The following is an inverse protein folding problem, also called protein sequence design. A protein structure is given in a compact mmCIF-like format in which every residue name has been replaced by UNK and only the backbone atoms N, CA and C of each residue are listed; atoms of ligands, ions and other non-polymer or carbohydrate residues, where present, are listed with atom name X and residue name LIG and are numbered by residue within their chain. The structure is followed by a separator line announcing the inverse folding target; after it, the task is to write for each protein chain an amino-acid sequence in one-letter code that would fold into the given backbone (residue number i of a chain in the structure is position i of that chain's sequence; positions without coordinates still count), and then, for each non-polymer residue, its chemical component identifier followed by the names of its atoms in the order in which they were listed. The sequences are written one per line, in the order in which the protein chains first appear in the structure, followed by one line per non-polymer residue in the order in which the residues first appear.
data_IF_951543853688
#
_entry.id   IF_951543853688
#
_cell.length_a   1.000
_cell.length_b   1.000
_cell.length_c   1.000
_cell.angle_alpha   90.00
_cell.angle_beta   90.00
_cell.angle_gamma   90.00
#
_symmetry.space_group_name_H-M   'P 1'
#
loop_
_entity.id
_entity.type
_entity.pdbx_description
1 polymer ?
#
# COMPACT_ATOMS: atom_id res chain seq x y z
N UNK A 1 -20.24 -3.63 12.05
CA UNK A 1 -20.70 -2.51 10.65
C UNK A 1 -20.87 -3.80 9.78
N UNK A 2 -22.02 -3.32 8.55
CA UNK A 2 -21.97 -4.33 7.95
C UNK A 2 -21.97 -3.92 6.52
N UNK A 3 -22.58 -4.43 5.38
CA UNK A 3 -21.90 -3.91 4.11
C UNK A 3 -23.71 -3.30 3.76
N UNK A 4 -25.04 -3.72 4.37
CA UNK A 4 -26.21 -2.91 3.98
C UNK A 4 -25.56 -1.42 5.12
N UNK A 5 -25.13 -1.32 5.77
CA UNK A 5 -24.97 0.06 6.80
C UNK A 5 -23.54 1.16 5.59
N UNK A 6 -23.01 0.47 4.99
CA UNK A 6 -21.94 1.03 4.18
C UNK A 6 -22.50 1.73 2.91
N UNK A 7 -23.31 0.91 2.37
CA UNK A 7 -23.80 0.98 1.30
C UNK A 7 -25.08 2.15 1.06
N UNK A 8 -25.76 1.80 2.83
CA UNK A 8 -26.86 3.32 2.76
C UNK A 8 -26.35 4.25 3.15
N UNK A 9 -24.82 4.49 3.87
CA UNK A 9 -23.85 5.64 3.79
C UNK A 9 -23.33 6.29 2.23
N UNK A 10 -23.09 5.31 1.67
CA UNK A 10 -22.50 5.48 0.28
C UNK A 10 -23.58 6.18 -0.34
N UNK A 11 -25.15 5.91 -0.95
CA UNK A 11 -25.99 6.10 -1.44
C UNK A 11 -26.49 7.62 -0.68
N UNK A 12 -26.16 7.73 0.42
CA UNK A 12 -26.86 8.79 1.04
C UNK A 12 -25.99 10.47 1.33
N UNK A 13 -24.38 10.01 0.88
CA UNK A 13 -23.63 10.98 0.74
C UNK A 13 -23.17 10.48 -0.39
N UNK A 14 -23.22 10.98 -1.89
CA UNK A 14 -22.39 10.80 -2.65
C UNK A 14 -20.93 11.97 -2.56
N UNK A 15 -21.38 12.93 -1.94
CA UNK A 15 -20.54 14.45 -1.77
C UNK A 15 -19.08 13.68 -0.68
N UNK A 16 -18.76 12.84 0.10
CA UNK A 16 -18.12 12.31 0.59
C UNK A 16 -17.05 12.33 -0.06
N UNK A 17 -16.02 13.01 0.56
CA UNK A 17 -14.80 13.15 -0.23
C UNK A 17 -13.46 12.53 0.78
N UNK A 18 -13.67 12.31 2.09
CA UNK A 18 -12.98 11.69 2.92
C UNK A 18 -13.99 10.67 3.38
N UNK A 19 -13.32 9.41 3.67
CA UNK A 19 -14.25 8.35 4.38
C UNK A 19 -13.01 7.36 5.04
N UNK A 20 -13.04 7.34 6.66
CA UNK A 20 -11.91 6.68 7.08
C UNK A 20 -12.86 5.68 8.54
N UNK A 21 -13.04 4.62 8.17
CA UNK A 21 -13.53 3.73 9.05
C UNK A 21 -12.10 2.81 9.72
N UNK A 22 -12.38 2.60 11.27
CA UNK A 22 -11.69 1.70 11.85
C UNK A 22 -12.34 0.46 13.19
N UNK A 23 -12.95 -0.63 12.46
CA UNK A 23 -13.19 -1.75 12.90
C UNK A 23 -11.75 -2.01 14.12
N UNK A 24 -12.54 -2.15 15.47
CA UNK A 24 -11.15 -2.81 16.42
C UNK A 24 -10.09 -4.02 15.99
N UNK A 25 -11.27 -4.69 15.85
CA UNK A 25 -10.82 -6.30 15.56
C UNK A 25 -10.04 -6.63 14.32
N UNK A 26 -9.10 -6.70 13.80
CA UNK A 26 -8.50 -7.06 12.80
C UNK A 26 -9.53 -8.24 12.23
N UNK A 27 -9.75 -8.38 11.17
CA UNK A 27 -10.75 -9.13 10.33
C UNK A 27 -12.13 -9.04 10.17
N UNK A 28 -12.70 -8.62 11.26
CA UNK A 28 -13.97 -8.68 11.57
C UNK A 28 -14.97 -8.52 10.13
N UNK A 29 -15.82 -9.17 10.10
CA UNK A 29 -16.22 -9.52 8.91
C UNK A 29 -17.79 -9.06 8.87
N UNK A 30 -18.81 -8.36 8.20
CA UNK A 30 -20.06 -8.01 8.47
C UNK A 30 -20.97 -8.98 9.20
N UNK A 31 -21.10 -8.48 10.62
CA UNK A 31 -21.68 -9.26 11.61
C UNK A 31 -22.85 -9.58 11.41
N UNK A 32 -24.07 -9.27 10.61
CA UNK A 32 -25.11 -9.97 9.86
C UNK A 32 -24.70 -11.17 9.06
N UNK A 33 -23.75 -10.48 8.10
CA UNK A 33 -23.90 -12.08 7.08
C UNK A 33 -22.70 -12.42 6.98
N UNK A 34 -21.90 -12.16 7.53
CA UNK A 34 -20.53 -13.13 7.62
C UNK A 34 -19.67 -12.64 6.38
N UNK A 35 -19.81 -11.86 6.11
CA UNK A 35 -19.18 -11.62 4.72
C UNK A 35 -18.42 -10.75 4.72
N UNK A 36 -17.35 -10.79 3.95
CA UNK A 36 -16.41 -9.63 3.82
C UNK A 36 -16.99 -8.41 3.76
N UNK A 37 -16.59 -6.90 3.75
CA UNK A 37 -16.94 -5.45 3.82
C UNK A 37 -16.62 -5.38 2.05
N UNK A 38 -16.14 -5.63 1.67
CA UNK A 38 -15.59 -5.97 0.29
C UNK A 38 -16.99 -5.27 -0.74
N UNK A 39 -18.22 -5.25 -0.90
CA UNK A 39 -19.10 -4.74 -1.45
C UNK A 39 -20.09 -3.61 -1.08
N UNK A 40 -19.50 -2.96 0.35
CA UNK A 40 -19.77 -2.03 1.18
C UNK A 40 -18.65 -0.88 0.63
N UNK A 41 -17.70 -1.26 0.85
CA UNK A 41 -16.60 -0.27 0.08
C UNK A 41 -16.64 -0.25 -1.06
N UNK A 42 -16.62 -1.23 -1.81
CA UNK A 42 -17.23 -0.99 -3.64
C UNK A 42 -18.26 0.55 -3.15
N UNK A 43 -19.30 -0.02 -2.96
CA UNK A 43 -20.62 1.24 -2.62
C UNK A 43 -19.72 2.40 -2.59
N UNK A 44 -18.81 1.76 -1.64
CA UNK A 44 -18.72 3.54 -1.18
C UNK A 44 -17.67 4.19 -1.81
N UNK A 45 -16.60 4.00 -3.15
CA UNK A 45 -15.63 4.36 -3.73
C UNK A 45 -16.52 4.20 -5.07
N UNK A 46 -17.62 3.77 -5.41
CA UNK A 46 -18.69 3.32 -6.95
C UNK A 46 -19.57 5.03 -6.62
N UNK A 47 -20.27 5.26 -5.60
CA UNK A 47 -21.10 6.23 -5.21
C UNK A 47 -20.17 7.79 -4.93
N UNK A 48 -19.07 7.52 -4.29
CA UNK A 48 -18.61 9.10 -3.62
C UNK A 48 -17.43 9.13 -4.45
N UNK A 49 -17.95 9.78 -6.00
CA UNK A 49 -16.97 9.87 -7.04
C UNK A 49 -15.85 11.26 -6.78
N UNK A 50 -16.10 12.06 -5.65
CA UNK A 50 -15.09 13.00 -5.42
C UNK A 50 -14.27 12.53 -3.98
N UNK A 51 -14.41 11.13 -3.65
CA UNK A 51 -13.51 10.44 -2.64
C UNK A 51 -11.99 10.63 -2.55
N UNK A 52 -11.25 11.55 -1.88
CA UNK A 52 -9.84 11.32 -1.65
C UNK A 52 -8.91 10.92 -0.99
N UNK A 53 -9.81 10.42 0.45
CA UNK A 53 -8.97 10.16 1.12
C UNK A 53 -9.82 8.59 1.77
N UNK A 54 -9.50 7.08 2.15
CA UNK A 54 -9.71 6.22 2.63
C UNK A 54 -9.14 5.69 3.37
N UNK A 55 -9.72 5.26 5.03
CA UNK A 55 -8.84 4.15 5.45
C UNK A 55 -10.05 2.94 5.48
N UNK A 56 -9.35 1.38 5.29
CA UNK A 56 -9.94 0.42 5.18
C UNK A 56 -9.62 -0.33 6.44
N UNK A 57 -10.59 -1.11 7.07
CA UNK A 57 -10.40 -2.18 8.16
C UNK A 57 -11.98 -2.93 7.99
N UNK A 58 -11.65 -4.45 9.05
CA UNK A 58 -12.24 -5.39 8.82
C UNK A 58 -12.04 -6.64 7.72
N UNK A 59 -13.02 -7.54 7.60
CA UNK A 59 -12.62 -8.36 6.70
C UNK A 59 -12.45 -7.94 5.12
N UNK A 60 -11.26 -7.75 4.47
CA UNK A 60 -11.12 -7.24 3.24
C UNK A 60 -10.30 -8.55 2.25
N UNK A 61 -10.94 -8.32 1.21
CA UNK A 61 -10.65 -9.88 -0.10
C UNK A 61 -9.59 -8.76 -1.00
N UNK A 62 -9.01 -9.64 -2.23
CA UNK A 62 -8.59 -8.65 -2.98
C UNK A 62 -9.43 -7.83 -4.02
N UNK A 63 -10.99 -8.31 -4.06
CA UNK A 63 -11.94 -7.74 -4.55
C UNK A 63 -12.22 -6.15 -4.59
N UNK A 64 -12.07 -6.02 -2.90
CA UNK A 64 -12.46 -4.93 -2.94
C UNK A 64 -11.13 -3.99 -3.16
N UNK A 65 -10.47 -4.28 -3.47
CA UNK A 65 -9.11 -3.41 -4.24
C UNK A 65 -9.33 -3.56 -5.56
N UNK A 66 -9.84 -3.84 -6.19
CA UNK A 66 -10.38 -4.26 -7.35
C UNK A 66 -11.15 -3.39 -7.53
N UNK A 67 -12.70 -3.33 -6.85
CA UNK A 67 -13.31 -1.84 -6.82
C UNK A 67 -12.50 -0.45 -6.46
N UNK A 68 -11.69 -0.64 -5.74
CA UNK A 68 -10.87 0.95 -5.66
C UNK A 68 -10.18 1.02 -7.04
N UNK A 69 -9.53 0.47 -7.04
CA UNK A 69 -9.09 0.53 -8.67
C UNK A 69 -9.59 0.96 -10.12
N UNK A 70 -11.08 0.05 -9.84
CA UNK A 70 -11.97 0.89 -11.14
C UNK A 70 -12.52 2.11 -10.50
N UNK A 71 -13.18 2.27 -9.32
CA UNK A 71 -13.87 3.66 -9.24
C UNK A 71 -13.44 4.20 -8.52
N UNK A 72 -12.23 4.27 -7.58
CA UNK A 72 -11.24 5.20 -6.89
C UNK A 72 -10.67 6.47 -7.62
N UNK A 73 -11.12 6.88 -8.83
CA UNK A 73 -9.84 7.64 -9.36
C UNK A 73 -10.35 8.78 -9.20
N UNK A 74 -10.42 9.61 -8.06
CA UNK A 74 -9.81 10.72 -7.37
C UNK A 74 -9.72 10.90 -5.75
N UNK A 75 -9.02 9.26 -5.62
CA UNK A 75 -8.32 9.01 -4.41
C UNK A 75 -6.91 9.02 -4.58
N UNK A 76 -6.30 10.11 -3.87
CA UNK A 76 -5.14 10.62 -3.19
C UNK A 76 -4.51 10.21 -2.19
N UNK A 77 -5.25 8.98 -0.95
CA UNK A 77 -4.58 8.85 0.00
C UNK A 77 -5.11 7.43 0.97
N UNK A 78 -4.50 5.91 0.75
CA UNK A 78 -5.21 4.99 1.08
C UNK A 78 -4.75 4.64 2.52
N UNK A 79 -4.91 4.20 2.95
CA UNK A 79 -4.56 3.13 4.48
C UNK A 79 -4.95 2.04 4.28
N UNK A 80 -4.03 1.16 4.49
CA UNK A 80 -4.65 -0.10 4.76
C UNK A 80 -3.94 -1.29 6.01
N UNK A 81 -5.11 -1.57 6.18
CA UNK A 81 -4.63 -2.60 7.34
C UNK A 81 -5.44 -4.29 7.58
N UNK A 82 -4.47 -5.33 7.39
CA UNK A 82 -4.96 -6.28 7.82
C UNK A 82 -6.04 -6.60 6.53
N UNK A 83 -5.44 -6.90 5.21
CA UNK A 83 -6.72 -6.73 4.12
C UNK A 83 -5.80 -7.12 2.99
N UNK A 84 -6.33 -8.19 2.06
CA UNK A 84 -5.91 -8.84 0.90
C UNK A 84 -5.87 -10.16 1.20
N UNK A 85 -5.57 -10.18 0.35
CA UNK A 85 -5.03 -12.03 -0.07
C UNK A 85 -3.72 -11.94 -1.01
N UNK A 86 -3.31 -11.70 -1.96
CA UNK A 86 -2.67 -11.75 -2.72
C UNK A 86 -1.83 -10.15 -3.59
N UNK A 87 -0.73 -9.81 -4.14
CA UNK A 87 -0.90 -9.42 -4.80
C UNK A 87 -1.13 -8.23 -5.82
N UNK A 88 -2.61 -9.06 -6.35
CA UNK A 88 -3.39 -8.71 -7.31
C UNK A 88 -4.46 -7.72 -6.72
N UNK A 89 -4.38 -7.31 -5.11
CA UNK A 89 -5.10 -6.16 -4.24
C UNK A 89 -4.29 -5.18 -4.33
N UNK A 90 -3.10 -5.38 -4.22
CA UNK A 90 -1.66 -4.22 -4.34
C UNK A 90 -1.72 -3.81 -5.75
N UNK A 91 -1.71 -4.56 -6.90
CA UNK A 91 -1.82 -4.13 -7.98
C UNK A 91 -2.81 -3.44 -8.73
N UNK A 92 -4.00 -3.46 -8.24
CA UNK A 92 -5.39 -2.92 -8.44
C UNK A 92 -5.93 -1.50 -8.13
N UNK A 93 -4.96 -1.62 -7.41
CA UNK A 93 -5.14 0.27 -6.39
C UNK A 93 -3.47 1.04 -7.57
N UNK A 94 -2.52 0.25 -7.58
CA UNK A 94 -1.38 1.01 -8.44
C UNK A 94 -2.14 1.33 -9.71
N UNK A 95 -2.43 0.14 -10.54
CA UNK A 95 -2.56 0.11 -11.98
C UNK A 95 -3.78 0.86 -12.30
N UNK A 96 -5.20 1.26 -11.17
CA UNK A 96 -6.23 1.92 -11.52
C UNK A 96 -5.80 2.86 -10.59
N UNK A 97 -5.49 3.18 -9.58
CA UNK A 97 -6.06 4.71 -8.67
C UNK A 97 -5.17 6.21 -9.45
N UNK A 98 -5.39 6.29 -10.29
CA UNK A 98 -4.44 7.88 -10.99
C UNK A 98 -4.37 8.94 -10.73
N UNK A 99 -5.01 9.34 -9.40
CA UNK A 99 -4.34 10.69 -8.50
C UNK A 99 -3.72 9.99 -7.11
N UNK A 100 -3.30 8.53 -6.96
CA UNK A 100 -3.15 8.58 -5.93
C UNK A 100 -1.48 9.21 -5.62
N UNK A 101 -1.31 9.82 -4.51
CA UNK A 101 -0.26 10.44 -3.66
C UNK A 101 0.32 9.74 -2.99
N UNK A 102 -0.46 8.76 -1.61
CA UNK A 102 0.26 8.64 -0.82
C UNK A 102 -0.51 6.93 -0.33
N UNK A 103 0.31 6.26 -0.68
CA UNK A 103 -0.14 4.31 0.23
C UNK A 103 0.51 4.03 1.02
N UNK A 104 0.02 3.94 2.35
CA UNK A 104 0.26 3.24 3.94
C UNK A 104 -0.64 1.99 3.94
N UNK A 105 0.52 1.06 4.29
CA UNK A 105 -0.05 -0.51 4.24
C UNK A 105 0.73 -1.05 5.31
N UNK A 106 -0.14 -1.69 6.06
CA UNK A 106 0.66 -2.86 7.29
C UNK A 106 -0.02 -3.87 7.09
N UNK A 107 0.93 -5.34 7.45
CA UNK A 107 -0.50 -6.22 7.77
C UNK A 107 -0.64 -7.19 6.84
N UNK A 108 -0.38 -6.91 5.36
CA UNK A 108 -1.14 -7.38 4.21
C UNK A 108 -0.11 -8.10 3.60
N UNK A 109 -0.58 -9.67 2.92
CA UNK A 109 0.17 -10.23 2.16
C UNK A 109 0.55 -10.11 0.82
N UNK A 110 0.38 -8.73 0.69
CA UNK A 110 1.39 -7.64 -0.45
C UNK A 110 2.76 -7.72 -0.53
N UNK A 111 3.57 -8.09 -1.86
CA UNK A 111 4.85 -8.52 -2.24
C UNK A 111 5.36 -7.82 -3.40
N UNK A 112 6.36 -8.52 -3.87
CA UNK A 112 7.29 -8.21 -4.79
C UNK A 112 6.29 -7.89 -5.81
N UNK A 113 5.78 -8.91 -6.60
CA UNK A 113 5.31 -9.13 -8.16
C UNK A 113 4.30 -7.43 -8.22
N UNK A 114 3.31 -7.17 -7.49
CA UNK A 114 2.36 -6.25 -7.52
C UNK A 114 3.53 -4.68 -7.60
N UNK A 115 4.54 -4.36 -6.38
CA UNK A 115 5.46 -3.75 -6.13
C UNK A 115 6.29 -3.37 -7.68
N UNK A 116 6.87 -4.68 -8.18
CA UNK A 116 7.85 -4.40 -9.14
C UNK A 116 7.35 -3.95 -10.50
N UNK A 117 5.74 -4.61 -10.74
CA UNK A 117 4.81 -4.64 -11.80
C UNK A 117 4.72 -2.90 -12.02
N UNK A 118 4.38 -2.34 -10.84
CA UNK A 118 3.99 -1.04 -11.20
C UNK A 118 5.06 0.04 -10.65
N UNK A 119 6.03 -0.03 -10.77
CA UNK A 119 7.16 0.55 -10.13
C UNK A 119 7.21 1.87 -11.13
N UNK A 120 6.85 2.72 -12.06
CA UNK A 120 7.05 3.55 -12.45
C UNK A 120 5.69 4.46 -11.62
N UNK A 121 4.55 3.90 -11.37
CA UNK A 121 3.46 4.49 -10.64
C UNK A 121 4.02 5.59 -9.63
N UNK A 122 5.28 4.75 -8.80
CA UNK A 122 5.84 4.86 -7.50
C UNK A 122 6.48 6.40 -7.83
N UNK A 123 6.83 7.01 -9.51
CA UNK A 123 7.84 8.44 -9.26
C UNK A 123 6.03 8.82 -9.80
N UNK A 124 5.09 8.73 -9.50
CA UNK A 124 3.73 9.77 -9.69
C UNK A 124 3.32 10.43 -8.20
N UNK A 125 3.37 9.28 -7.00
CA UNK A 125 3.39 9.39 -6.20
C UNK A 125 4.14 10.13 -5.34
N UNK A 126 3.71 10.84 -4.03
CA UNK A 126 4.82 11.49 -3.11
C UNK A 126 5.41 10.34 -2.12
N UNK A 127 4.40 9.56 -2.01
CA UNK A 127 5.23 7.82 -0.84
C UNK A 127 4.53 6.82 -0.59
N UNK A 128 4.88 5.40 -0.83
CA UNK A 128 4.09 4.62 -0.22
C UNK A 128 5.26 3.86 0.66
N UNK A 129 4.58 3.66 1.90
CA UNK A 129 4.96 2.58 2.73
C UNK A 129 4.29 1.27 3.05
N UNK A 130 4.98 0.39 3.62
CA UNK A 130 4.48 -0.91 3.58
C UNK A 130 5.83 -1.54 4.91
N UNK A 131 4.80 -2.01 5.68
CA UNK A 131 5.38 -2.70 7.07
C UNK A 131 4.86 -3.97 7.31
N UNK A 132 4.98 -4.53 7.84
CA UNK A 132 4.95 -6.47 8.45
C UNK A 132 3.88 -6.89 7.04
N UNK A 133 4.91 -6.82 5.57
CA UNK A 133 4.16 -6.78 4.38
C UNK A 133 5.13 -8.18 4.03
N UNK A 134 5.28 -8.80 2.47
CA UNK A 134 5.65 -9.91 1.97
C UNK A 134 6.56 -9.27 1.13
N UNK A 135 6.90 -7.90 1.34
CA UNK A 135 8.07 -7.73 0.36
C UNK A 135 9.35 -8.01 0.40
N UNK A 136 10.33 -8.61 -0.29
CA UNK A 136 11.87 -8.87 0.09
C UNK A 136 12.62 -7.81 -0.20
N UNK A 137 13.90 -8.16 0.62
CA UNK A 137 15.03 -7.12 0.28
C UNK A 137 15.52 -7.31 -1.23
N UNK A 138 15.45 -8.50 -1.66
CA UNK A 138 15.92 -8.85 -3.03
C UNK A 138 14.85 -7.74 -4.52
N UNK A 139 13.70 -7.59 -4.07
CA UNK A 139 13.00 -6.48 -4.38
C UNK A 139 12.81 -5.17 -4.54
N UNK A 140 13.74 -5.16 -3.06
CA UNK A 140 14.19 -3.48 -2.91
C UNK A 140 15.53 -3.37 -3.74
N UNK A 141 16.22 -4.24 -3.84
CA UNK A 141 17.57 -3.65 -4.54
C UNK A 141 16.82 -4.10 -6.18
N UNK A 142 16.09 -4.25 -7.04
CA UNK A 142 15.73 -4.44 -7.99
C UNK A 142 14.86 -3.19 -8.21
N UNK A 143 14.08 -2.61 -7.14
CA UNK A 143 13.12 -1.56 -7.79
C UNK A 143 14.56 -0.40 -7.47
N UNK A 144 15.50 0.05 -6.37
CA UNK A 144 16.53 1.00 -6.59
C UNK A 144 16.93 0.93 -7.64
N UNK A 145 17.44 -0.37 -8.21
CA UNK A 145 18.50 -0.17 -9.29
C UNK A 145 17.88 0.16 -10.77
N UNK A 146 16.26 -0.27 -10.78
CA UNK A 146 15.26 0.14 -11.82
C UNK A 146 14.43 1.76 -11.75
N UNK A 147 14.48 2.68 -10.70
CA UNK A 147 14.06 3.46 -10.33
C UNK A 147 15.31 4.50 -9.59
N UNK A 148 15.94 5.05 -9.98
CA UNK A 148 17.43 5.81 -9.32
C UNK A 148 16.45 7.27 -9.07
N UNK A 149 15.04 7.71 -9.27
CA UNK A 149 14.84 8.68 -8.85
C UNK A 149 14.14 8.50 -7.59
N UNK A 150 13.89 6.91 -7.28
CA UNK A 150 12.85 6.78 -6.05
C UNK A 150 14.39 6.74 -4.61
N UNK A 151 13.96 7.17 -3.56
CA UNK A 151 14.63 6.98 -2.16
C UNK A 151 14.12 5.26 -1.65
N UNK A 152 14.35 4.37 -1.94
CA UNK A 152 13.99 2.73 -1.68
C UNK A 152 14.66 3.04 -0.40
N UNK A 153 14.03 3.01 1.01
CA UNK A 153 14.18 2.81 2.48
C UNK A 153 13.97 1.55 2.93
N UNK A 154 14.98 0.94 3.17
CA UNK A 154 14.65 -0.46 4.04
C UNK A 154 14.93 -0.29 5.59
N UNK A 155 13.62 -0.17 5.80
CA UNK A 155 13.29 -0.10 7.85
C UNK A 155 13.54 -0.99 8.57
N UNK A 156 14.96 -1.32 9.31
CA UNK A 156 14.83 -2.97 9.64
C UNK A 156 15.81 -2.85 11.29
N UNK A 157 15.26 -3.31 12.15
CA UNK A 157 15.95 -3.36 13.76
C UNK A 157 16.93 -4.97 13.95
N UNK A 158 16.36 -5.89 12.73
CA UNK A 158 17.48 -6.93 13.09
C UNK A 158 18.88 -7.06 12.34
N UNK A 159 19.61 -5.87 11.93
CA UNK A 159 20.83 -6.14 11.46
C UNK A 159 20.91 -5.48 10.00
N UNK A 160 21.82 -5.54 9.65
CA UNK A 160 22.18 -5.47 8.27
C UNK A 160 21.19 -6.35 7.20
N UNK A 161 20.90 -5.69 5.83
CA UNK A 161 19.54 -6.43 5.57
C UNK A 161 20.68 -7.81 4.54
N UNK A 162 21.60 -7.27 4.43
CA UNK A 162 22.29 -8.71 3.40
C UNK A 162 22.73 -9.51 3.89
N UNK A 163 22.73 -9.29 5.54
CA UNK A 163 23.09 -10.43 6.81
C UNK A 163 22.10 -11.56 6.43
N UNK A 164 21.09 -11.90 5.25
CA UNK A 164 20.06 -12.27 5.57
C UNK A 164 19.92 -12.79 3.86
N UNK A 165 19.16 -13.64 3.43
CA UNK A 165 18.99 -14.09 2.12
C UNK A 165 17.99 -13.17 1.67
N UNK A 166 18.36 -13.22 0.31
CA UNK A 166 17.01 -12.08 -0.51
C UNK A 166 15.43 -11.80 -0.52
N UNK A 167 15.68 -13.37 -0.39
CA UNK A 167 14.24 -13.82 -0.42
C UNK A 167 13.31 -13.67 1.19
N UNK A 168 13.97 -13.05 1.73
CA UNK A 168 13.71 -12.88 2.87
C UNK A 168 12.39 -11.43 3.25
N UNK A 169 11.35 -11.54 3.76
CA UNK A 169 10.66 -9.96 4.33
C UNK A 169 10.96 -9.13 4.67
N UNK A 170 11.75 -8.33 4.95
CA UNK A 170 12.01 -6.97 5.52
C UNK A 170 11.11 -6.45 6.38
N UNK A 171 11.25 -5.57 7.83
CA UNK A 171 10.57 -5.28 8.29
C UNK A 171 9.46 -4.14 7.71
N UNK A 172 9.80 -3.12 7.62
CA UNK A 172 9.28 -1.70 7.18
C UNK A 172 9.94 -1.30 5.78
N UNK A 173 9.15 -0.77 4.60
CA UNK A 173 9.67 -0.26 3.23
C UNK A 173 9.34 1.06 3.31
N UNK A 174 10.61 2.17 3.34
CA UNK A 174 9.74 3.60 2.65
C UNK A 174 10.05 4.10 1.40
N UNK A 175 8.99 3.97 0.90
CA UNK A 175 9.75 4.26 -1.15
C UNK A 175 9.08 6.10 -0.73
N UNK A 176 9.95 7.28 -1.42
CA UNK A 176 9.15 8.32 -1.77
C UNK A 176 10.25 8.68 -3.14
N UNK A 177 9.21 9.65 -3.88
CA UNK A 177 10.15 10.60 -5.01
C UNK A 177 10.74 11.64 -4.39
N UNK A 178 12.40 11.34 -5.41
CA UNK A 178 12.82 12.40 -4.91
C UNK A 178 14.04 13.33 -5.81
N UNK A 179 14.39 14.22 -5.83
CA UNK A 179 15.33 15.23 -6.73
C UNK A 179 16.35 15.11 -5.90
N UNK A 180 16.58 15.15 -4.89
CA UNK A 180 17.61 15.05 -3.96
C UNK A 180 18.50 14.46 -3.52
N UNK A 181 18.00 13.20 -4.26
CA UNK A 181 18.61 11.67 -4.00
C UNK A 181 18.93 10.99 -2.67
N UNK A 182 19.73 10.39 -2.24
CA UNK A 182 19.56 9.56 -0.80
C UNK A 182 20.19 10.97 0.18
N UNK A 183 18.77 10.47 1.46
CA UNK A 183 19.55 11.45 2.73
C UNK A 183 20.64 11.52 3.60
N UNK A 184 21.24 12.41 4.11
CA UNK A 184 22.45 12.02 5.34
C UNK A 184 22.34 11.96 6.15
N UNK A 185 20.96 11.48 6.83
CA UNK A 185 20.74 11.46 7.91
C UNK A 185 19.84 10.24 8.77
N UNK A 186 20.51 8.93 8.05
CA UNK A 186 20.17 7.70 8.17
C UNK A 186 20.75 7.15 9.24
N UNK A 187 19.59 6.77 10.24
CA UNK A 187 20.28 6.11 11.47
C UNK A 187 20.48 4.82 11.10
N UNK A 188 21.36 3.96 11.77
CA UNK A 188 22.63 2.77 11.40
C UNK A 188 21.07 1.56 11.42
N UNK A 189 20.01 1.62 11.27
CA UNK A 189 18.43 0.72 11.04
C UNK A 189 17.89 1.11 9.85
N UNK A 190 18.55 1.84 8.64
CA UNK A 190 17.84 2.62 7.67
C UNK A 190 18.66 2.62 6.67
N UNK A 191 18.59 1.46 5.66
CA UNK A 191 19.21 1.44 4.51
C UNK A 191 18.37 2.22 2.76
N UNK A 192 19.23 2.74 2.41
CA UNK A 192 18.26 3.84 0.82
C UNK A 192 19.43 2.65 -0.20
N UNK A 193 18.48 2.18 -0.78
CA UNK A 193 18.43 1.19 -1.73
C UNK A 193 19.21 2.20 -3.05
N UNK A 194 20.32 2.22 -3.47
CA UNK A 194 20.77 2.44 -4.89
C UNK A 194 21.36 2.13 -5.67
N UNK A 195 22.04 2.25 -6.61
CA UNK A 195 23.57 1.40 -7.45
C UNK A 195 24.77 1.37 -7.08
N UNK A 196 24.80 2.55 -5.86
CA UNK A 196 25.94 2.78 -5.59
C UNK A 196 26.23 1.25 -4.30
N UNK A 197 24.87 1.22 -3.17
CA UNK A 197 24.73 -0.39 -2.27
C UNK A 197 25.53 -1.00 -2.84
N UNK A 198 25.65 -1.99 -4.10
CA UNK A 198 26.40 -2.38 -4.74
C UNK A 198 27.81 -2.73 -5.16
N UNK A 199 28.40 -1.63 -4.80
CA UNK A 199 30.07 -1.25 -5.70
C UNK A 199 30.99 -0.59 -4.41
N UNK A 200 29.83 -0.32 -2.86
CA UNK A 200 30.67 -0.05 -2.04
C UNK A 200 31.57 -1.22 -1.31
N UNK A 201 31.01 -2.50 -1.55
CA UNK A 201 31.59 -3.55 -0.99
C UNK A 201 32.11 -4.72 -1.77
N UNK A 202 32.49 -4.16 -3.03
CA UNK A 202 33.23 -5.36 -3.65
C UNK A 202 34.37 -5.09 -3.20
#
# INVERSE_FOLDING_TARGET
MSNAALMTIARNRPNMTRFRLCIIEPGTPDYLTLQPLDVGFGAIVEHCKDLQRLSLSGLLTDRVFEYIGTYAKKLEMLSVAFAGESDLGLHHVLSGCENLRKLEIRDCPFGDKALLANAAKLETMRSLWMSSCSVTFGACKLLGQKMPRLNVEVIDERGPPDSRPERCPIEKLYIYRTVAGPRFDMPGFVWTIDEDSAMRLS
#
